data_IF_839389335678
#
_entry.id   IF_839389335678
#
_cell.length_a   1.000
_cell.length_b   1.000
_cell.length_c   1.000
_cell.angle_alpha   90.00
_cell.angle_beta   90.00
_cell.angle_gamma   90.00
#
_symmetry.space_group_name_H-M   'P 1'
#
loop_
_entity.id
_entity.type
_entity.pdbx_description
1 polymer ?
#
# COMPACT_ATOMS: atom_id res chain seq x y z
N UNK A 1 -13.01 14.30 -25.97
CA UNK A 1 -11.11 14.38 -26.08
C UNK A 1 -10.95 13.35 -26.97
N UNK A 2 -10.29 13.42 -28.34
CA UNK A 2 -10.12 12.81 -29.77
C UNK A 2 -8.67 12.00 -29.19
N UNK A 3 -8.86 11.10 -28.97
CA UNK A 3 -7.97 10.26 -28.24
C UNK A 3 -7.31 9.71 -29.82
N UNK A 4 -6.03 10.38 -29.99
CA UNK A 4 -5.32 9.73 -31.32
C UNK A 4 -4.65 8.76 -30.59
N UNK A 5 -5.36 7.64 -32.41
CA UNK A 5 -4.93 5.67 -31.78
C UNK A 5 -3.65 6.04 -32.44
N UNK A 6 -2.63 5.58 -31.23
CA UNK A 6 -1.30 5.25 -31.72
C UNK A 6 -1.56 3.95 -32.50
N UNK A 7 -0.20 4.23 -33.51
CA UNK A 7 -0.16 3.23 -34.82
C UNK A 7 -0.35 1.26 -34.43
N UNK A 8 0.01 1.17 -33.39
CA UNK A 8 -0.18 -0.30 -33.04
C UNK A 8 -2.04 -0.10 -32.18
N UNK A 9 -3.10 0.53 -32.18
CA UNK A 9 -3.95 0.58 -31.98
C UNK A 9 -4.72 0.00 -30.22
N UNK A 10 -3.91 0.48 -29.62
CA UNK A 10 -3.81 0.31 -27.78
C UNK A 10 -4.80 1.76 -27.71
N UNK A 11 -5.59 1.78 -26.84
CA UNK A 11 -6.15 2.72 -26.14
C UNK A 11 -5.67 2.92 -24.92
N UNK A 12 -5.93 4.23 -24.11
CA UNK A 12 -5.29 4.32 -22.67
C UNK A 12 -6.20 3.71 -21.72
N UNK A 13 -7.34 3.08 -21.77
CA UNK A 13 -7.89 2.19 -21.33
C UNK A 13 -7.33 0.57 -21.47
N UNK A 14 -7.02 0.00 -22.09
CA UNK A 14 -6.60 -0.95 -22.77
C UNK A 14 -5.05 -0.81 -22.19
N UNK A 15 -4.00 -0.22 -21.92
CA UNK A 15 -2.61 0.45 -21.47
C UNK A 15 -2.95 0.30 -19.97
N UNK A 16 -3.89 1.04 -18.98
CA UNK A 16 -4.14 1.25 -17.55
C UNK A 16 -4.39 -0.62 -17.60
N UNK A 17 -5.42 -1.52 -18.01
CA UNK A 17 -5.03 -2.56 -17.29
C UNK A 17 -3.91 -3.43 -17.68
N UNK A 18 -3.71 -3.52 -18.86
CA UNK A 18 -2.25 -3.80 -18.80
C UNK A 18 -1.18 -3.72 -17.76
N UNK A 19 -1.20 -2.43 -17.20
CA UNK A 19 -0.30 -1.72 -16.81
C UNK A 19 -0.99 -1.99 -14.76
N UNK A 20 -2.24 -2.38 -15.02
CA UNK A 20 -2.48 -2.65 -13.50
C UNK A 20 -2.17 -3.99 -12.98
N UNK A 21 -2.58 -4.67 -14.22
CA UNK A 21 -2.37 -5.94 -13.90
C UNK A 21 -1.09 -6.63 -13.33
N UNK A 22 0.25 -6.35 -13.35
CA UNK A 22 1.65 -6.74 -12.85
C UNK A 22 1.59 -5.76 -11.47
N UNK A 23 0.97 -4.57 -11.52
CA UNK A 23 1.48 -3.69 -10.32
C UNK A 23 0.34 -4.28 -9.04
N UNK A 24 -0.81 -4.69 -9.32
CA UNK A 24 -1.60 -5.25 -8.88
C UNK A 24 -1.40 -6.62 -7.90
N UNK A 25 -0.53 -8.00 -9.08
CA UNK A 25 0.59 -9.00 -8.74
C UNK A 25 1.78 -8.47 -7.43
N UNK A 26 2.18 -7.09 -7.70
CA UNK A 26 3.26 -6.10 -6.57
C UNK A 26 2.43 -6.34 -5.47
N UNK A 27 1.42 -5.64 -5.61
CA UNK A 27 1.29 -5.32 -4.49
C UNK A 27 0.65 -7.22 -3.23
N UNK A 28 0.04 -7.57 -4.21
CA UNK A 28 -0.23 -9.06 -3.34
C UNK A 28 1.43 -9.52 -2.77
N UNK A 29 2.35 -9.62 -3.66
CA UNK A 29 3.69 -9.82 -3.33
C UNK A 29 3.69 -8.72 -1.92
N UNK A 30 3.65 -7.93 -1.88
CA UNK A 30 3.65 -6.78 -0.92
C UNK A 30 2.56 -7.27 0.32
N UNK A 31 1.76 -7.42 0.26
CA UNK A 31 0.65 -7.99 1.66
C UNK A 31 1.12 -9.53 2.13
N UNK A 32 1.69 -10.25 0.96
CA UNK A 32 1.98 -11.63 1.84
C UNK A 32 3.48 -11.58 2.73
N UNK A 33 4.69 -10.36 1.95
CA UNK A 33 5.50 -10.33 2.71
C UNK A 33 5.24 -9.60 3.92
N UNK A 34 4.24 -8.55 3.85
CA UNK A 34 3.99 -7.79 5.32
C UNK A 34 3.25 -8.66 6.36
N UNK A 35 2.48 -10.10 5.92
CA UNK A 35 2.02 -11.14 7.15
C UNK A 35 2.89 -11.93 7.90
N UNK A 36 3.87 -12.20 6.71
CA UNK A 36 4.70 -13.14 7.24
C UNK A 36 5.90 -11.90 7.82
N UNK A 37 5.94 -10.98 7.73
CA UNK A 37 6.56 -9.95 8.24
C UNK A 37 6.04 -9.45 9.99
N UNK A 38 4.96 -9.30 10.30
CA UNK A 38 4.08 -9.06 10.95
C UNK A 38 4.42 -9.14 12.51
N UNK A 39 5.60 -10.59 12.32
CA UNK A 39 6.25 -11.20 13.54
C UNK A 39 7.47 -10.67 14.07
N UNK A 40 8.03 -9.98 12.90
CA UNK A 40 9.28 -9.44 12.92
C UNK A 40 9.55 -8.10 12.78
N UNK A 41 10.07 -7.00 13.53
CA UNK A 41 10.24 -5.52 13.48
C UNK A 41 11.20 -5.14 12.60
N UNK A 42 11.64 -5.46 12.87
CA UNK A 42 13.44 -5.76 11.20
C UNK A 42 12.91 -5.67 10.32
N UNK A 43 11.88 -7.04 10.09
CA UNK A 43 11.24 -7.35 8.57
C UNK A 43 10.38 -6.26 8.10
N UNK A 44 9.70 -5.98 9.28
CA UNK A 44 8.64 -4.56 8.92
C UNK A 44 9.69 -3.26 8.04
N UNK A 45 10.75 -2.92 8.37
CA UNK A 45 11.58 -2.35 7.77
C UNK A 45 11.80 -2.12 6.54
N UNK A 46 10.94 -3.36 5.74
CA UNK A 46 11.27 -3.57 4.35
C UNK A 46 10.02 -3.23 3.64
N UNK A 47 8.92 -2.27 4.45
CA UNK A 47 7.78 -2.07 3.80
C UNK A 47 8.31 -0.56 3.41
N UNK A 48 9.55 0.18 3.99
CA UNK A 48 9.94 1.80 3.37
C UNK A 48 10.38 1.51 2.11
N UNK A 49 11.06 0.12 1.78
CA UNK A 49 11.76 0.36 0.34
C UNK A 49 10.12 0.06 -0.40
N UNK A 50 9.83 -1.01 -0.13
CA UNK A 50 8.66 -1.13 -0.83
C UNK A 50 7.70 -0.52 -1.44
N UNK A 51 7.27 0.79 -0.75
CA UNK A 51 6.49 1.67 -1.20
C UNK A 51 7.31 2.60 -1.93
N UNK A 52 8.77 2.65 -1.65
CA UNK A 52 9.70 3.53 -2.73
C UNK A 52 9.83 2.99 -4.52
N UNK A 53 9.45 1.27 -4.00
CA UNK A 53 8.99 0.99 -5.52
C UNK A 53 7.64 1.33 -6.43
N UNK A 54 7.09 1.19 -5.21
CA UNK A 54 5.37 1.44 -6.12
C UNK A 54 5.23 2.95 -6.81
N UNK A 55 5.92 4.05 -6.11
CA UNK A 55 6.20 5.76 -6.78
C UNK A 55 7.00 5.62 -7.92
N UNK A 56 8.09 4.38 -7.45
CA UNK A 56 9.14 4.36 -9.30
C UNK A 56 8.03 3.46 -10.13
N UNK A 57 7.62 2.48 -9.79
CA UNK A 57 6.63 1.86 -11.00
C UNK A 57 5.45 2.85 -11.42
N UNK A 58 4.76 3.50 -10.51
CA UNK A 58 3.80 4.53 -11.02
C UNK A 58 4.36 5.68 -11.90
N UNK A 59 5.90 5.95 -11.62
CA UNK A 59 6.57 6.87 -12.73
C UNK A 59 6.87 6.71 -14.15
N UNK A 60 7.47 5.36 -13.74
CA UNK A 60 7.34 4.29 -15.41
C UNK A 60 6.22 4.01 -16.15
N UNK A 61 5.31 4.12 -15.08
CA UNK A 61 3.62 3.45 -15.95
C UNK A 61 3.57 4.59 -16.71
N UNK A 62 3.52 5.80 -15.68
CA UNK A 62 3.34 7.54 -16.29
C UNK A 62 4.23 7.54 -17.69
N UNK A 63 5.74 7.47 -17.47
CA UNK A 63 6.36 8.00 -18.58
C UNK A 63 6.35 7.32 -19.58
N UNK A 64 5.78 5.75 -19.96
CA UNK A 64 5.40 4.92 -21.23
C UNK A 64 4.03 5.28 -21.41
N UNK A 65 2.93 5.84 -20.46
CA UNK A 65 1.87 6.26 -21.40
C UNK A 65 1.77 7.48 -22.29
N UNK A 66 2.66 8.60 -21.41
CA UNK A 66 3.28 9.91 -22.04
C UNK A 66 3.95 9.37 -23.61
N UNK A 67 4.96 8.71 -23.77
CA UNK A 67 5.87 8.32 -24.92
C UNK A 67 5.38 7.21 -25.96
N UNK A 68 4.28 6.63 -25.39
CA UNK A 68 3.73 5.69 -26.15
C UNK A 68 2.44 6.05 -26.81
N UNK A 69 1.67 7.25 -26.42
CA UNK A 69 0.51 7.11 -26.46
C UNK A 69 0.11 8.74 -26.36
N UNK A 70 1.02 9.24 -25.76
CA UNK A 70 0.38 11.03 -25.68
C UNK A 70 1.73 11.68 -26.91
N UNK A 71 2.08 10.84 -27.54
CA UNK A 71 3.46 11.94 -28.27
C UNK A 71 4.28 12.82 -27.64
N UNK A 72 4.73 12.38 -26.02
CA UNK A 72 5.99 12.85 -24.94
C UNK A 72 5.48 13.79 -24.39
N UNK A 73 4.20 14.49 -24.84
CA UNK A 73 3.14 14.80 -24.23
C UNK A 73 1.96 14.36 -22.98
N UNK A 74 2.00 15.10 -22.20
CA UNK A 74 1.30 15.31 -20.72
C UNK A 74 1.15 16.27 -19.74
N UNK A 75 -0.16 16.40 -19.51
CA UNK A 75 -0.19 17.72 -18.43
C UNK A 75 -0.49 16.88 -17.15
N UNK A 76 0.26 17.79 -15.84
CA UNK A 76 0.00 17.36 -14.77
C UNK A 76 -1.26 16.67 -14.22
N UNK A 77 -2.43 17.50 -14.68
CA UNK A 77 -3.45 16.73 -14.25
C UNK A 77 -3.93 15.16 -15.20
N UNK A 78 -3.87 15.05 -16.21
CA UNK A 78 -3.87 13.72 -16.58
C UNK A 78 -3.22 12.53 -16.32
N UNK A 79 -1.88 13.20 -16.13
CA UNK A 79 -0.48 12.42 -15.32
C UNK A 79 -1.35 11.88 -14.06
N UNK A 80 -1.99 12.56 -13.25
CA UNK A 80 -2.38 12.19 -11.89
C UNK A 80 -3.46 11.55 -12.00
N UNK A 81 -4.58 11.35 -12.76
CA UNK A 81 -5.73 11.39 -12.95
C UNK A 81 -5.37 9.59 -13.14
N UNK A 82 -4.45 9.60 -14.61
CA UNK A 82 -4.62 8.17 -14.80
C UNK A 82 -3.09 7.44 -13.20
N UNK A 83 -2.81 8.28 -12.68
CA UNK A 83 -1.83 7.28 -11.90
C UNK A 83 -2.62 6.98 -10.38
N UNK A 84 -3.94 7.45 -9.67
CA UNK A 84 -4.68 7.39 -9.44
C UNK A 84 -5.83 6.17 -9.27
N UNK A 85 -6.32 6.54 -10.99
CA UNK A 85 -6.69 5.14 -11.74
C UNK A 85 -5.78 3.60 -11.83
N UNK A 86 -4.57 3.59 -12.19
CA UNK A 86 -3.83 2.84 -11.96
C UNK A 86 -3.98 2.17 -10.50
N UNK A 87 -3.78 3.12 -9.47
CA UNK A 87 -3.34 2.65 -8.12
C UNK A 87 -4.90 2.06 -7.89
N UNK A 88 -6.00 2.20 -8.08
CA UNK A 88 -7.38 1.64 -7.93
C UNK A 88 -7.70 0.39 -8.34
N UNK A 89 -6.97 0.36 -9.93
CA UNK A 89 -7.55 -0.96 -10.74
C UNK A 89 -6.61 -2.08 -10.59
N UNK A 90 -5.01 -1.80 -9.42
CA UNK A 90 -4.16 -2.56 -8.88
C UNK A 90 -4.91 -2.94 -7.69
N UNK A 91 -5.01 -2.04 -7.27
CA UNK A 91 -5.73 -1.99 -5.10
C UNK A 91 -7.03 -2.52 -5.96
N UNK A 92 -7.95 -2.88 -6.29
CA UNK A 92 -9.10 -3.69 -6.66
C UNK A 92 -8.35 -5.06 -6.92
N UNK A 93 -7.19 -5.85 -7.83
CA UNK A 93 -6.52 -6.56 -7.66
C UNK A 93 -6.16 -7.34 -6.41
N UNK A 94 -5.42 -6.47 -5.73
CA UNK A 94 -4.80 -7.04 -4.89
C UNK A 94 -6.15 -7.28 -3.45
N UNK A 95 -7.21 -6.12 -3.15
CA UNK A 95 -8.42 -6.58 -2.76
C UNK A 95 -9.29 -7.92 -3.10
N UNK A 96 -9.53 -8.06 -4.09
CA UNK A 96 -9.73 -9.52 -4.39
C UNK A 96 -9.14 -10.86 -3.90
N UNK A 97 -7.27 -10.17 -3.94
CA UNK A 97 -6.81 -11.57 -3.33
C UNK A 97 -6.90 -11.50 -1.80
N UNK A 98 -6.53 -10.76 -1.38
CA UNK A 98 -7.41 -10.28 0.38
C UNK A 98 -8.23 -11.40 0.74
N UNK A 99 -9.15 -10.72 0.43
CA UNK A 99 -10.54 -11.21 0.38
C UNK A 99 -10.84 -12.83 0.18
N UNK A 100 -10.50 -13.34 -0.70
CA UNK A 100 -9.84 -14.73 -1.40
C UNK A 100 -9.23 -15.72 -0.23
N UNK A 101 -7.93 -15.09 -0.02
CA UNK A 101 -6.81 -15.39 0.77
C UNK A 101 -7.34 -15.60 2.39
N UNK A 102 -7.82 -14.71 3.00
CA UNK A 102 -8.49 -14.56 4.68
C UNK A 102 -9.93 -15.29 4.87
N UNK A 103 -10.67 -15.46 3.94
CA UNK A 103 -12.12 -16.24 3.63
C UNK A 103 -11.73 -17.87 3.56
N UNK A 104 -11.16 -17.80 2.62
CA UNK A 104 -10.99 -19.27 1.79
C UNK A 104 -9.81 -20.05 1.78
N UNK A 105 -8.69 -19.23 1.72
CA UNK A 105 -7.42 -20.05 1.70
C UNK A 105 -6.51 -20.10 3.03
N UNK A 106 -6.61 -19.10 3.90
CA UNK A 106 -5.80 -18.95 5.31
C UNK A 106 -7.04 -18.51 6.10
N UNK A 107 -7.71 -19.12 6.43
CA UNK A 107 -9.24 -18.41 7.68
C UNK A 107 -8.78 -17.53 8.82
N UNK A 108 -7.82 -18.30 9.01
CA UNK A 108 -7.42 -17.93 10.83
C UNK A 108 -6.06 -16.86 10.59
N UNK A 109 -5.76 -16.22 9.09
CA UNK A 109 -4.74 -15.84 8.93
C UNK A 109 -5.02 -14.00 10.07
N UNK A 110 -5.54 -13.68 9.65
CA UNK A 110 -6.19 -12.37 10.70
C UNK A 110 -6.46 -11.93 11.86
N UNK A 111 -6.87 -13.29 12.50
CA UNK A 111 -6.58 -13.87 14.25
C UNK A 111 -4.92 -13.99 14.50
N UNK A 112 -4.24 -14.71 13.43
CA UNK A 112 -2.94 -14.95 13.75
C UNK A 112 -2.00 -13.18 13.83
N UNK A 113 -2.40 -12.55 12.86
CA UNK A 113 -1.84 -11.77 12.86
C UNK A 113 -2.01 -10.40 13.75
N UNK A 114 -3.51 -10.40 14.18
CA UNK A 114 -4.09 -9.43 14.78
C UNK A 114 -3.07 -10.14 16.83
N UNK A 115 -3.04 -11.46 17.02
CA UNK A 115 -2.20 -12.03 18.11
C UNK A 115 -0.77 -11.76 18.05
N UNK A 116 -0.55 -11.86 17.10
CA UNK A 116 0.70 -11.57 16.86
C UNK A 116 1.53 -9.88 17.01
N UNK A 117 0.38 -8.68 16.48
CA UNK A 117 0.47 -7.30 16.86
C UNK A 117 0.28 -7.19 18.42
N UNK A 118 -0.68 -7.53 19.24
CA UNK A 118 -0.72 -7.67 20.48
C UNK A 118 0.13 -8.27 21.74
N UNK A 119 1.08 -9.64 20.83
CA UNK A 119 2.31 -10.07 21.44
C UNK A 119 3.47 -9.26 21.56
N UNK A 120 3.18 -7.74 20.32
CA UNK A 120 4.50 -7.34 19.99
C UNK A 120 4.61 -6.33 20.56
N UNK A 121 3.46 -5.64 20.84
CA UNK A 121 3.26 -4.47 21.87
C UNK A 121 3.47 -5.21 23.59
N UNK A 122 3.17 -6.17 23.75
CA UNK A 122 3.48 -6.95 25.32
C UNK A 122 5.31 -6.86 25.26
N UNK A 123 5.51 -7.41 24.34
CA UNK A 123 7.15 -7.26 24.19
C UNK A 123 8.00 -6.25 24.47
N UNK A 124 7.09 -5.22 23.84
CA UNK A 124 7.93 -3.68 23.86
C UNK A 124 7.70 -2.98 25.08
N UNK A 125 6.91 -3.34 25.34
CA UNK A 125 6.00 -2.46 26.86
C UNK A 125 7.37 -3.59 28.15
N UNK A 126 7.29 -4.26 28.02
CA UNK A 126 7.95 -5.37 28.76
C UNK A 126 9.83 -4.91 28.61
N UNK A 127 10.11 -4.29 27.16
CA UNK A 127 11.02 -3.58 27.33
C UNK A 127 11.52 -2.06 27.54
N UNK A 128 10.33 -1.67 27.73
CA UNK A 128 10.55 -0.34 27.87
C UNK A 128 10.35 0.02 29.95
N UNK A 129 9.55 -0.70 30.30
CA UNK A 129 9.69 -0.80 31.76
C UNK A 129 11.02 -1.56 31.72
N UNK A 130 11.60 -2.23 31.53
CA UNK A 130 13.11 -2.16 31.61
C UNK A 130 13.84 -1.25 31.60
N UNK A 131 13.91 -0.21 30.85
CA UNK A 131 14.32 0.94 30.46
C UNK A 131 14.04 2.23 31.58
N UNK A 132 12.66 2.04 31.80
CA UNK A 132 12.06 3.27 32.39
C UNK A 132 13.03 3.80 33.90
N UNK A 133 13.21 3.00 34.57
CA UNK A 133 14.35 3.55 35.59
C UNK A 133 15.38 4.39 34.83
N UNK A 134 16.21 3.58 33.87
CA UNK A 134 17.03 5.05 33.36
C UNK A 134 16.65 6.14 32.62
N UNK A 135 16.39 6.02 32.00
CA UNK A 135 15.38 6.87 31.22
C UNK A 135 13.85 7.84 31.54
N UNK A 136 13.19 8.81 31.87
CA UNK A 136 11.99 9.50 32.02
C UNK A 136 11.05 9.42 30.36
N UNK A 137 12.04 9.15 29.23
CA UNK A 137 11.37 9.38 28.28
C UNK A 137 10.67 7.76 27.99
N UNK A 138 11.79 6.55 28.92
CA UNK A 138 10.65 5.27 28.50
C UNK A 138 9.32 5.68 29.31
N UNK A 139 9.89 5.93 30.63
CA UNK A 139 8.87 5.97 31.53
C UNK A 139 7.70 6.57 31.42
N UNK A 140 7.74 7.67 30.41
CA UNK A 140 6.07 8.78 29.77
C UNK A 140 5.87 7.55 28.67
N UNK A 141 6.38 6.80 28.16
CA UNK A 141 5.51 6.00 26.88
C UNK A 141 4.87 4.93 27.79
N UNK A 142 5.33 4.40 28.85
CA UNK A 142 4.56 3.27 29.41
C UNK A 142 3.00 3.12 29.35
N UNK A 143 2.56 4.38 30.25
CA UNK A 143 1.13 4.55 29.54
C UNK A 143 0.52 4.33 28.35
N UNK A 144 0.73 5.11 27.86
CA UNK A 144 0.47 5.26 25.88
C UNK A 144 0.30 3.77 25.48
N UNK A 145 1.66 2.52 25.70
CA UNK A 145 1.76 1.88 25.34
C UNK A 145 0.90 0.92 26.04
N UNK A 146 0.47 1.03 27.26
CA UNK A 146 -0.56 0.32 28.37
C UNK A 146 -1.79 0.17 27.12
N UNK A 147 -2.26 1.62 26.90
CA UNK A 147 -3.59 1.73 26.22
C UNK A 147 -4.07 1.28 25.18
N UNK A 148 -2.58 1.34 24.45
CA UNK A 148 -2.82 0.73 23.05
C UNK A 148 -3.08 -0.77 22.98
N UNK A 149 -2.39 -1.21 23.84
CA UNK A 149 -2.33 -2.98 24.20
C UNK A 149 -4.23 -3.28 24.15
N UNK A 150 -4.54 -2.10 25.35
CA UNK A 150 -6.02 -2.32 26.12
C UNK A 150 -6.39 -2.16 24.63
N UNK A 151 -6.50 -1.29 24.19
CA UNK A 151 -7.63 -0.99 22.63
C UNK A 151 -7.21 -2.22 21.71
N UNK A 152 -6.10 -2.89 21.25
CA UNK A 152 -5.66 -3.61 20.41
C UNK A 152 -7.15 -5.47 20.68
N UNK A 153 -6.75 -5.31 22.01
CA UNK A 153 -7.30 -6.45 23.21
C UNK A 153 -9.19 -6.09 22.73
N UNK A 154 -9.86 -4.93 23.13
CA UNK A 154 -10.96 -4.51 22.63
C UNK A 154 -11.04 -4.75 21.22
N UNK A 155 -10.54 -4.33 20.53
CA UNK A 155 -11.24 -4.13 19.14
C UNK A 155 -11.09 -5.50 18.47
N UNK A 156 -12.25 -5.89 17.61
CA UNK A 156 -12.84 -7.00 16.96
C UNK A 156 -11.71 -6.93 15.95
N UNK A 157 -11.39 -8.29 15.39
CA UNK A 157 -10.39 -8.87 14.56
C UNK A 157 -11.32 -8.54 13.57
N UNK A 158 -10.59 -7.72 12.28
CA UNK A 158 -11.50 -7.11 11.26
C UNK A 158 -11.55 -8.70 10.34
N UNK A 159 -12.88 -8.30 9.88
CA UNK A 159 -13.50 -9.42 8.90
C UNK A 159 -12.47 -9.06 7.34
N UNK A 160 -12.44 -10.76 6.41
CA UNK A 160 -11.94 -10.54 5.33
C UNK A 160 -11.94 -8.96 4.58
N UNK A 161 -13.44 -9.23 4.41
CA UNK A 161 -14.31 -7.72 3.71
C UNK A 161 -13.78 -6.60 4.17
N UNK A 162 -13.60 -6.44 5.34
CA UNK A 162 -13.46 -5.05 5.97
C UNK A 162 -11.92 -4.98 5.85
N UNK A 163 -10.61 -6.06 6.09
CA UNK A 163 -9.19 -5.90 5.29
C UNK A 163 -9.01 -5.16 4.28
N UNK A 164 -9.86 -6.01 3.25
CA UNK A 164 -9.56 -6.08 1.45
C UNK A 164 -10.14 -4.37 1.41
N UNK A 165 -11.35 -4.18 1.95
CA UNK A 165 -11.39 -2.21 1.49
C UNK A 165 -10.75 -1.43 2.24
N UNK A 166 -10.00 -2.02 3.37
CA UNK A 166 -8.92 -0.70 4.16
C UNK A 166 -7.85 -1.14 3.43
N UNK A 167 -7.19 -1.64 2.61
CA UNK A 167 -6.16 -2.35 1.78
C UNK A 167 -6.21 -1.22 0.90
N UNK A 168 -7.94 -1.19 -0.45
CA UNK A 168 -7.65 -0.76 -1.50
C UNK A 168 -8.09 0.69 -1.02
N UNK A 169 -8.71 1.49 0.21
CA UNK A 169 -8.98 2.65 0.29
C UNK A 169 -6.96 3.42 0.46
N UNK A 170 -6.54 2.59 1.64
CA UNK A 170 -5.46 2.86 1.65
C UNK A 170 -4.27 3.13 0.26
N UNK A 171 -4.21 2.32 -0.91
CA UNK A 171 -3.78 2.30 -1.67
C UNK A 171 -4.37 3.28 -2.72
N UNK A 172 -5.35 3.88 -2.89
CA UNK A 172 -5.89 4.60 -3.61
C UNK A 172 -5.48 6.02 -2.55
N UNK A 173 -5.48 6.45 -1.44
CA UNK A 173 -4.78 7.43 -0.49
C UNK A 173 -3.32 7.70 -0.93
N UNK A 174 -2.61 6.52 -0.82
CA UNK A 174 -1.40 6.69 -0.71
C UNK A 174 -0.75 7.32 -2.64
N UNK A 175 -1.58 6.48 -3.51
CA UNK A 175 -2.01 6.74 -5.05
C UNK A 175 -1.92 7.84 -5.27
N UNK A 176 -2.93 9.19 -4.35
CA UNK A 176 -2.83 10.53 -4.32
C UNK A 176 -2.01 11.19 -3.88
N UNK A 177 -0.91 10.66 -2.78
CA UNK A 177 -0.04 11.42 -2.20
C UNK A 177 1.18 11.66 -3.49
N UNK A 178 1.21 10.05 -3.94
CA UNK A 178 2.37 9.86 -4.38
C UNK A 178 2.11 10.27 -6.45
N UNK A 179 1.35 10.70 -6.33
CA UNK A 179 1.03 10.99 -7.86
C UNK A 179 1.02 12.92 -7.44
N UNK A 180 0.86 13.35 -6.39
CA UNK A 180 1.15 14.91 -6.12
C UNK A 180 2.50 14.91 -6.28
N UNK A 181 3.52 14.37 -6.00
CA UNK A 181 4.42 14.79 -6.72
C UNK A 181 5.65 13.96 -7.79
N UNK A 182 5.13 12.76 -8.15
CA UNK A 182 5.06 12.25 -9.41
C UNK A 182 4.69 12.71 -10.79
N UNK A 183 3.61 13.97 -10.98
CA UNK A 183 2.68 14.06 -12.18
C UNK A 183 3.23 15.54 -12.27
N UNK A 184 3.77 16.26 -11.39
CA UNK A 184 4.72 17.44 -11.83
C UNK A 184 6.12 16.50 -12.43
N UNK A 185 6.84 16.07 -11.91
CA UNK A 185 7.88 15.93 -12.66
C UNK A 185 7.61 14.95 -14.32
N UNK A 186 6.84 14.52 -14.37
CA UNK A 186 6.53 13.77 -15.55
C UNK A 186 5.87 14.45 -16.73
N UNK A 187 5.59 15.40 -16.18
CA UNK A 187 5.05 16.96 -17.55
C UNK A 187 6.01 17.27 -17.58
N UNK A 188 5.93 16.85 -18.92
CA UNK A 188 7.31 17.87 -20.06
C UNK A 188 6.38 19.42 -20.36
N UNK A 189 7.05 20.26 -20.17
CA UNK A 189 6.68 21.31 -20.91
C UNK A 189 6.70 21.67 -22.12
N UNK A 190 5.47 22.01 -22.57
CA UNK A 190 6.13 22.86 -24.15
C UNK A 190 7.58 23.66 -24.39
#
# INVERSE_FOLDING_TARGET
MNITVNPKGVTVNQFLMKTALPLGGYFIIEYLIRNYTASNIFLGLLNLPMMAVTAVLLFLSIRKLRDLLLDGQISGFVAWTFGVQLMFFAGLIEAAFIYLFNEFLVPTNLVTVHNQLVAQYESALTTIEGMASASNMAASMIPMVKEMIELLKDTPVATAIETAISMLSNDIFYGMLIMAFVAPIVRKKK
#
